data_IF_496861837339
#
_entry.id   IF_496861837339
#
_cell.length_a   1.000
_cell.length_b   1.000
_cell.length_c   1.000
_cell.angle_alpha   90.00
_cell.angle_beta   90.00
_cell.angle_gamma   90.00
#
_symmetry.space_group_name_H-M   'P 1'
#
loop_
_entity.id
_entity.type
_entity.pdbx_description
1 polymer ?
#
# COMPACT_ATOMS: atom_id res chain seq x y z
N UNK A 1 -21.74 25.88 9.67
CA UNK A 1 -21.90 24.35 9.40
C UNK A 1 -20.73 24.16 10.65
N UNK A 2 -21.10 23.05 11.50
CA UNK A 2 -20.18 22.32 12.08
C UNK A 2 -19.14 21.69 11.14
N UNK A 3 -17.89 21.74 11.87
CA UNK A 3 -16.65 20.85 11.23
C UNK A 3 -16.59 19.77 11.96
N UNK A 4 -17.26 18.87 11.41
CA UNK A 4 -17.10 17.33 11.60
C UNK A 4 -15.75 16.65 11.54
N UNK A 5 -14.71 17.25 11.55
CA UNK A 5 -13.51 16.65 11.40
C UNK A 5 -12.81 16.32 12.62
N UNK A 6 -13.06 15.04 12.85
CA UNK A 6 -12.45 14.42 13.61
C UNK A 6 -10.75 14.68 13.60
N UNK A 7 -10.54 15.03 15.14
CA UNK A 7 -9.30 15.50 14.70
C UNK A 7 -8.54 14.42 16.24
N UNK A 8 -7.15 13.61 16.13
CA UNK A 8 -6.12 13.46 16.95
C UNK A 8 -4.81 14.25 16.34
N UNK A 9 -4.62 14.51 17.86
CA UNK A 9 -3.11 15.52 17.06
C UNK A 9 -2.75 15.48 18.87
N UNK A 10 -0.81 14.97 18.85
CA UNK A 10 -0.22 15.04 20.17
C UNK A 10 -0.94 14.03 21.48
N UNK A 11 -1.53 12.84 20.54
CA UNK A 11 -2.02 11.97 21.30
C UNK A 11 -1.34 10.46 21.30
N UNK A 12 -1.13 10.26 22.60
CA UNK A 12 -0.28 8.91 22.34
C UNK A 12 -1.22 7.84 23.14
N UNK A 13 -0.97 6.56 22.26
CA UNK A 13 -1.86 5.22 22.65
C UNK A 13 -0.75 4.27 22.59
N UNK A 14 -0.69 3.75 24.34
CA UNK A 14 0.10 3.09 24.67
C UNK A 14 -0.33 1.64 25.09
N UNK A 15 0.26 0.82 24.73
CA UNK A 15 0.03 -0.67 25.56
C UNK A 15 -1.38 -1.05 25.59
N UNK A 16 -1.91 -1.05 24.09
CA UNK A 16 -3.07 -1.79 23.67
C UNK A 16 -3.18 -2.71 22.65
N UNK A 17 -4.55 -2.79 21.90
CA UNK A 17 -4.72 -4.42 20.95
C UNK A 17 -4.74 -5.43 21.43
N UNK A 18 -4.86 -6.35 20.27
CA UNK A 18 -4.89 -7.80 20.91
C UNK A 18 -4.04 -8.14 19.80
N UNK A 19 -3.63 -9.92 20.47
CA UNK A 19 -2.82 -10.96 20.15
C UNK A 19 -4.06 -11.93 19.03
N UNK A 20 -4.98 -11.80 19.94
CA UNK A 20 -6.82 -13.04 19.40
C UNK A 20 -6.91 -12.60 18.19
N UNK A 21 -6.80 -11.01 17.52
CA UNK A 21 -7.67 -11.19 16.02
C UNK A 21 -6.30 -10.17 15.27
N UNK A 22 -6.52 -10.37 14.55
CA UNK A 22 -5.73 -10.21 13.37
C UNK A 22 -5.77 -8.72 12.61
N UNK A 23 -6.93 -8.26 13.64
CA UNK A 23 -7.75 -6.89 13.18
C UNK A 23 -7.33 -5.95 13.77
N UNK A 24 -7.04 -6.47 15.05
CA UNK A 24 -7.43 -5.64 16.46
C UNK A 24 -5.99 -4.45 16.42
N UNK A 25 -6.22 -3.29 16.62
CA UNK A 25 -5.34 -2.41 16.81
C UNK A 25 -5.55 -1.45 17.79
N UNK A 26 -4.69 -0.83 18.97
CA UNK A 26 -4.65 0.43 19.94
C UNK A 26 -5.60 1.46 19.05
N UNK A 27 -5.58 1.56 17.43
CA UNK A 27 -6.76 2.36 17.35
C UNK A 27 -7.17 1.90 15.76
N UNK A 28 -8.21 1.99 16.08
CA UNK A 28 -9.02 1.70 14.76
C UNK A 28 -9.82 2.99 14.35
N UNK A 29 -9.50 2.72 12.72
CA UNK A 29 -10.13 4.08 12.41
C UNK A 29 -11.13 3.77 11.19
N UNK A 30 -12.56 3.91 11.73
CA UNK A 30 -13.36 3.48 10.62
C UNK A 30 -13.98 4.60 9.50
N UNK A 31 -13.60 5.81 9.82
CA UNK A 31 -14.66 7.05 9.65
C UNK A 31 -12.83 8.12 8.90
N UNK A 32 -13.25 9.19 8.41
CA UNK A 32 -12.03 10.53 8.32
C UNK A 32 -11.59 11.02 9.33
N UNK A 33 -9.96 11.01 9.35
CA UNK A 33 -9.50 11.98 10.77
C UNK A 33 -8.39 12.47 10.04
N UNK A 34 -8.04 13.58 11.01
CA UNK A 34 -6.86 14.23 11.14
C UNK A 34 -6.04 13.41 12.37
N UNK A 35 -4.81 12.68 11.72
CA UNK A 35 -3.66 12.45 12.76
C UNK A 35 -2.05 12.59 12.42
N UNK A 36 -1.95 13.86 13.49
CA UNK A 36 -1.14 14.60 13.52
C UNK A 36 -0.16 14.50 14.60
N UNK A 37 1.01 14.25 14.90
CA UNK A 37 2.01 14.08 15.51
C UNK A 37 1.80 13.46 16.83
N UNK A 38 1.24 12.14 16.66
CA UNK A 38 0.74 11.00 17.64
C UNK A 38 1.61 10.28 17.67
N UNK A 39 1.65 9.53 19.24
CA UNK A 39 2.21 8.41 19.36
C UNK A 39 1.77 6.84 19.48
N UNK A 40 2.06 5.62 18.69
CA UNK A 40 1.15 4.28 18.96
C UNK A 40 2.41 3.58 19.55
N UNK A 41 2.03 3.28 20.79
CA UNK A 41 3.73 2.47 21.05
C UNK A 41 3.37 1.09 21.92
N UNK A 42 4.23 0.08 21.05
CA UNK A 42 3.83 -1.02 22.36
C UNK A 42 2.39 -2.28 22.26
N UNK A 43 2.13 -1.87 20.90
CA UNK A 43 0.60 -2.90 20.84
C UNK A 43 0.70 -4.36 20.85
N UNK A 44 -0.35 -4.98 21.33
CA UNK A 44 -0.23 -6.41 21.24
C UNK A 44 -0.60 -7.27 19.93
N UNK A 45 -1.09 -6.27 19.29
CA UNK A 45 -1.01 -6.65 17.75
C UNK A 45 -0.60 -5.72 16.92
N UNK A 46 -1.61 -5.55 15.60
CA UNK A 46 -1.44 -4.40 15.09
C UNK A 46 -0.74 -2.76 15.37
N UNK A 47 -0.25 -1.74 14.72
CA UNK A 47 -0.09 -0.59 15.30
C UNK A 47 -1.58 0.64 14.95
N UNK A 48 -1.57 0.28 13.46
CA UNK A 48 -3.12 0.99 13.49
C UNK A 48 -4.16 0.15 12.20
N UNK A 49 -5.44 0.07 12.55
CA UNK A 49 -6.56 -0.12 11.65
C UNK A 49 -7.16 0.83 10.72
N UNK A 50 -7.19 0.83 9.52
CA UNK A 50 -8.41 1.43 9.13
C UNK A 50 -9.02 0.54 8.02
N UNK A 51 -10.62 0.56 8.21
CA UNK A 51 -11.66 -0.36 7.94
C UNK A 51 -12.77 0.61 7.60
N UNK A 52 -13.73 0.13 6.72
CA UNK A 52 -14.88 0.66 5.73
C UNK A 52 -14.31 1.71 5.29
N UNK A 53 -15.26 3.07 5.63
CA UNK A 53 -14.78 4.13 5.25
C UNK A 53 -13.40 4.88 5.94
N UNK A 54 -13.11 4.05 6.76
CA UNK A 54 -11.60 4.96 7.55
C UNK A 54 -10.65 5.25 6.29
N UNK A 55 -10.52 7.05 6.27
CA UNK A 55 -9.37 7.96 5.51
C UNK A 55 -8.19 8.94 6.52
N UNK A 56 -7.90 9.61 5.83
CA UNK A 56 -7.22 10.65 6.24
C UNK A 56 -7.99 12.10 5.78
N UNK A 57 -7.74 12.92 6.47
CA UNK A 57 -7.90 14.37 6.04
C UNK A 57 -6.28 14.67 6.04
N UNK A 58 -5.44 14.19 7.35
CA UNK A 58 -3.98 14.35 7.14
C UNK A 58 -3.60 13.62 8.12
N UNK A 59 -2.31 12.94 7.86
CA UNK A 59 -1.22 11.67 8.59
C UNK A 59 0.28 12.25 8.65
N UNK A 60 0.47 13.08 9.41
CA UNK A 60 1.48 13.72 9.47
C UNK A 60 2.44 13.58 10.35
N UNK A 61 4.09 13.44 10.64
CA UNK A 61 4.60 13.09 11.96
C UNK A 61 4.23 12.19 12.93
N UNK A 62 3.53 10.97 12.68
CA UNK A 62 3.31 10.20 13.83
C UNK A 62 4.00 9.12 13.91
N UNK A 63 4.25 8.26 14.69
CA UNK A 63 5.60 7.73 15.28
C UNK A 63 4.53 6.42 16.04
N UNK A 64 4.85 4.76 15.11
CA UNK A 64 4.07 3.90 15.06
C UNK A 64 5.02 2.75 15.85
N UNK A 65 5.01 2.41 16.64
CA UNK A 65 6.47 1.73 16.92
C UNK A 65 6.36 0.36 17.95
N UNK A 66 7.04 -0.47 18.30
CA UNK A 66 6.86 -1.49 19.36
C UNK A 66 5.82 -2.51 19.01
N UNK A 67 5.19 -2.46 17.76
CA UNK A 67 3.60 -3.16 17.86
C UNK A 67 4.20 -4.80 17.34
N UNK A 68 3.56 -5.73 18.34
CA UNK A 68 3.49 -7.19 17.83
C UNK A 68 3.66 -7.74 16.17
N UNK A 69 2.58 -6.97 15.39
CA UNK A 69 2.37 -7.06 14.40
C UNK A 69 2.90 -6.21 13.10
N UNK A 70 1.78 -5.62 12.10
CA UNK A 70 1.83 -5.14 11.48
C UNK A 70 1.97 -3.52 11.79
N UNK A 71 2.87 -3.01 11.43
CA UNK A 71 2.47 -1.46 11.57
C UNK A 71 1.42 -0.45 11.76
N UNK A 72 0.73 -0.94 10.27
CA UNK A 72 -0.45 -0.53 10.07
C UNK A 72 -0.91 -1.89 8.86
N UNK A 73 -2.57 -1.89 9.08
CA UNK A 73 -3.12 -2.54 8.62
C UNK A 73 -4.55 -2.05 7.86
N UNK A 74 -4.73 -1.81 6.76
CA UNK A 74 -5.81 -1.57 5.74
C UNK A 74 -6.75 -2.15 5.37
N UNK A 75 -8.01 -2.23 5.28
CA UNK A 75 -9.13 -2.86 4.06
C UNK A 75 -9.45 -1.84 3.07
N UNK A 76 -9.46 -0.66 3.33
CA UNK A 76 -9.15 0.70 2.67
C UNK A 76 -8.47 1.52 1.81
N UNK A 77 -8.58 1.03 1.02
CA UNK A 77 -7.51 1.59 -0.64
C UNK A 77 -7.61 3.46 -0.56
N UNK A 78 -9.07 3.86 0.10
CA UNK A 78 -9.19 5.37 0.21
C UNK A 78 -7.80 6.08 1.22
N UNK A 79 -7.55 5.06 2.18
CA UNK A 79 -6.63 5.51 3.26
C UNK A 79 -4.99 5.65 3.16
N UNK A 80 -5.07 4.81 2.06
CA UNK A 80 -3.33 4.75 1.25
C UNK A 80 -3.39 6.20 -0.11
N UNK A 81 -3.99 6.67 -0.22
CA UNK A 81 -4.34 7.90 -1.38
C UNK A 81 -4.71 9.64 -0.88
N UNK A 82 -5.22 9.30 -0.02
CA UNK A 82 -5.58 10.80 0.62
C UNK A 82 -5.00 11.08 2.26
N UNK A 83 -4.84 12.41 2.19
CA UNK A 83 -4.35 13.16 3.24
C UNK A 83 -2.56 12.29 3.70
N UNK A 84 -2.19 11.61 3.22
CA UNK A 84 -1.03 11.00 3.56
C UNK A 84 -0.19 11.82 3.58
N UNK A 85 1.04 12.37 4.31
CA UNK A 85 2.11 13.48 4.53
C UNK A 85 3.21 13.06 4.88
N UNK A 86 4.02 13.96 5.22
CA UNK A 86 5.49 13.06 5.78
C UNK A 86 5.72 13.13 7.24
N UNK A 87 7.18 12.97 7.45
CA UNK A 87 7.35 12.78 9.16
C UNK A 87 7.06 11.43 9.96
N UNK A 88 6.13 10.80 9.07
CA UNK A 88 5.82 9.36 9.43
C UNK A 88 7.04 8.43 10.13
N UNK A 89 6.88 7.81 11.16
CA UNK A 89 8.55 6.78 11.45
C UNK A 89 7.06 5.37 12.01
N UNK A 90 8.00 4.73 11.47
CA UNK A 90 7.76 3.29 12.17
C UNK A 90 8.82 2.55 12.05
N UNK A 91 9.08 2.19 13.49
CA UNK A 91 10.17 1.57 13.59
C UNK A 91 9.72 0.59 14.56
N UNK A 92 10.51 -0.81 14.61
CA UNK A 92 10.76 -1.80 15.85
C UNK A 92 9.02 -2.25 16.09
N UNK A 93 8.51 -2.82 14.71
CA UNK A 93 7.27 -3.50 14.86
C UNK A 93 7.74 -4.81 14.02
N UNK A 94 6.80 -6.10 14.36
CA UNK A 94 7.21 -7.30 14.10
C UNK A 94 7.17 -7.55 12.77
N UNK A 95 6.34 -6.40 11.91
CA UNK A 95 6.15 -6.23 10.56
C UNK A 95 6.03 -4.82 10.11
N UNK A 96 7.39 -4.02 10.06
CA UNK A 96 7.60 -2.62 9.32
C UNK A 96 7.17 -2.71 7.89
N UNK A 97 5.61 -2.87 8.04
CA UNK A 97 4.61 -2.64 6.37
C UNK A 97 3.24 -2.43 6.93
N UNK A 98 2.97 -2.08 5.62
CA UNK A 98 1.37 -1.44 5.30
C UNK A 98 1.08 -2.43 4.89
N UNK A 99 0.04 -3.69 5.46
CA UNK A 99 -0.60 -4.31 5.10
C UNK A 99 -2.19 -4.30 4.52
N UNK A 100 -2.03 -4.74 2.95
CA UNK A 100 -2.99 -3.97 2.00
C UNK A 100 -4.10 -5.21 1.72
N UNK A 101 -5.57 -5.31 2.58
CA UNK A 101 -5.69 -6.31 2.12
C UNK A 101 -6.79 -6.51 1.19
N UNK A 102 -7.27 -5.57 0.28
CA UNK A 102 -8.35 -5.51 -0.78
C UNK A 102 -6.98 -5.76 -1.23
N UNK A 103 -7.19 -6.82 -2.30
CA UNK A 103 -6.95 -7.42 -3.75
C UNK A 103 -7.43 -6.81 -5.36
N UNK A 104 -8.08 -5.53 -4.91
CA UNK A 104 -8.45 -4.54 -6.13
C UNK A 104 -8.89 -3.08 -6.13
N UNK A 105 -8.56 -2.15 -6.41
CA UNK A 105 -9.30 -1.00 -6.11
C UNK A 105 -10.05 -0.99 -7.79
N UNK A 106 -11.16 -0.01 -7.43
CA UNK A 106 -12.13 0.80 -8.70
C UNK A 106 -11.70 2.24 -8.71
N UNK A 107 -11.03 2.32 -9.09
CA UNK A 107 -10.61 4.18 -9.22
C UNK A 107 -12.09 5.30 -9.76
N UNK A 108 -11.76 5.87 -8.84
CA UNK A 108 -13.27 7.17 -9.05
C UNK A 108 -12.58 8.66 -9.31
N UNK A 109 -11.46 8.38 -8.95
CA UNK A 109 -10.35 9.65 -9.38
C UNK A 109 -9.16 9.32 -9.66
N UNK A 110 -8.19 10.18 -9.91
CA UNK A 110 -6.99 10.38 -10.32
C UNK A 110 -6.05 9.91 -8.57
N UNK A 111 -5.79 8.94 -8.57
CA UNK A 111 -5.03 8.97 -7.11
C UNK A 111 -3.25 8.73 -6.95
N UNK A 112 -3.09 9.18 -6.12
CA UNK A 112 -1.26 8.77 -5.81
C UNK A 112 -1.05 8.09 -4.96
N UNK A 113 -0.62 6.88 -5.08
CA UNK A 113 -0.10 6.33 -3.98
C UNK A 113 1.49 6.46 -4.09
N UNK A 114 1.26 7.23 -2.28
CA UNK A 114 2.65 7.53 -1.54
C UNK A 114 3.30 7.18 -1.16
N UNK A 115 5.05 7.58 -1.58
CA UNK A 115 5.90 7.19 -0.88
C UNK A 115 5.91 7.22 0.83
N UNK A 116 6.09 5.83 1.30
CA UNK A 116 5.93 5.82 2.93
C UNK A 116 7.43 5.21 3.04
N UNK A 117 7.81 5.44 4.23
CA UNK A 117 9.19 5.24 5.02
C UNK A 117 9.10 3.23 5.03
N UNK A 118 8.40 2.62 5.20
CA UNK A 118 8.03 1.35 5.25
C UNK A 118 7.17 1.19 4.05
N UNK A 119 7.33 -0.37 3.34
CA UNK A 119 7.14 -1.36 2.26
C UNK A 119 5.36 -1.27 2.40
N UNK A 120 4.26 -1.22 1.21
CA UNK A 120 3.10 -1.71 1.17
C UNK A 120 3.51 -3.19 0.62
N UNK A 121 2.60 -3.82 1.77
CA UNK A 121 2.33 -4.94 1.31
C UNK A 121 1.08 -5.68 0.61
N UNK A 122 0.92 -6.22 -0.46
CA UNK A 122 -0.61 -6.36 -0.63
C UNK A 122 -0.67 -8.44 -0.89
N UNK A 123 -0.98 -9.06 -0.45
CA UNK A 123 -1.00 -10.55 0.10
C UNK A 123 -1.91 -11.16 -1.01
N UNK A 124 -2.86 -10.31 -1.25
CA UNK A 124 -3.84 -11.34 -1.74
C UNK A 124 -3.35 -10.57 -3.87
N UNK A 125 -2.18 -9.89 -4.11
CA UNK A 125 -2.44 -9.51 -4.70
C UNK A 125 -2.95 -7.89 -5.46
N UNK A 126 -3.01 -7.56 -6.07
CA UNK A 126 -3.71 -6.02 -6.24
C UNK A 126 -3.70 -5.69 -7.59
N UNK A 127 -5.26 -5.27 -8.00
CA UNK A 127 -5.88 -5.00 -9.16
C UNK A 127 -6.34 -3.45 -9.52
N UNK A 128 -5.93 -2.53 -10.55
CA UNK A 128 -6.29 -1.07 -10.52
C UNK A 128 -6.84 -1.51 -11.49
N UNK A 129 -7.97 -1.03 -11.58
CA UNK A 129 -9.33 -0.61 -12.23
C UNK A 129 -9.70 0.38 -12.46
N UNK A 130 -11.07 1.40 -14.21
CA UNK A 130 -10.94 2.00 -14.17
C UNK A 130 -10.37 3.19 -15.38
N UNK A 131 -10.41 4.26 -15.53
CA UNK A 131 -10.21 4.90 -16.26
C UNK A 131 -9.73 6.39 -15.70
N UNK A 132 -9.19 6.00 -15.00
CA UNK A 132 -8.46 6.95 -14.04
C UNK A 132 -6.76 6.53 -13.74
N UNK A 133 -6.49 7.86 -13.53
CA UNK A 133 -4.38 7.62 -13.17
C UNK A 133 -4.40 7.34 -12.17
N UNK A 134 -3.85 6.49 -12.23
CA UNK A 134 -2.63 5.64 -11.04
C UNK A 134 -1.34 6.21 -10.87
N UNK A 135 -0.78 7.05 -9.94
CA UNK A 135 0.25 7.62 -9.78
C UNK A 135 1.37 6.75 -8.95
N UNK A 136 2.41 6.19 -8.91
CA UNK A 136 3.58 5.69 -7.89
C UNK A 136 4.41 6.65 -7.31
N UNK A 137 4.80 7.12 -6.55
CA UNK A 137 5.56 8.05 -6.04
C UNK A 137 7.09 7.29 -6.00
N UNK A 138 8.07 8.46 -6.63
CA UNK A 138 9.22 7.44 -6.73
C UNK A 138 9.54 7.28 -5.35
N UNK A 139 10.64 6.14 -5.03
CA UNK A 139 11.05 5.36 -3.83
C UNK A 139 9.93 4.53 -3.47
N UNK A 140 8.64 4.48 -3.95
CA UNK A 140 7.61 4.01 -3.44
C UNK A 140 8.13 2.41 -3.33
N UNK A 141 7.88 1.03 -2.26
CA UNK A 141 7.98 -0.12 -2.27
C UNK A 141 6.88 -1.30 -2.27
N UNK A 142 6.53 -2.07 -2.92
CA UNK A 142 5.29 -2.85 -3.58
C UNK A 142 5.52 -4.26 -3.08
N UNK A 143 5.36 -4.50 -2.23
CA UNK A 143 5.46 -6.49 -1.89
C UNK A 143 4.31 -7.03 -2.32
N UNK A 144 4.32 -8.49 -2.87
CA UNK A 144 3.53 -8.61 -3.07
C UNK A 144 3.29 -10.36 -2.55
N UNK A 145 1.93 -10.58 -2.44
CA UNK A 145 2.30 -12.11 -1.83
C UNK A 145 2.42 -13.94 -2.82
N UNK A 146 2.43 -14.47 -1.75
CA UNK A 146 3.06 -15.86 -3.08
C UNK A 146 1.78 -16.31 -3.27
N UNK A 147 2.28 -16.30 -5.21
CA UNK A 147 1.60 -16.82 -6.15
C UNK A 147 0.38 -15.27 -6.53
N UNK A 148 0.80 -14.60 -6.24
CA UNK A 148 -0.23 -13.80 -6.60
C UNK A 148 -0.23 -12.62 -7.82
N UNK A 149 -0.19 -11.03 -8.13
CA UNK A 149 0.06 -10.22 -9.49
C UNK A 149 -0.31 -9.07 -9.04
N UNK A 150 -0.24 -8.06 -9.78
CA UNK A 150 -0.26 -7.12 -9.77
C UNK A 150 -1.19 -6.50 -11.00
N UNK A 151 -2.13 -6.75 -11.70
CA UNK A 151 -2.56 -6.11 -12.41
C UNK A 151 -3.34 -4.53 -13.09
N UNK A 152 -3.15 -4.59 -13.87
CA UNK A 152 -3.15 -3.01 -14.59
C UNK A 152 -3.88 -3.26 -16.17
N UNK A 153 -5.70 -2.78 -15.55
CA UNK A 153 -6.62 -2.63 -16.73
C UNK A 153 -6.31 -2.14 -17.56
N UNK A 154 -6.95 -1.90 -18.76
CA UNK A 154 -6.24 -1.64 -20.17
C UNK A 154 -6.98 -0.21 -20.50
N UNK A 155 -8.12 0.40 -18.52
CA UNK A 155 -8.53 1.44 -18.65
C UNK A 155 -7.26 2.46 -18.12
N UNK A 156 -6.78 1.88 -16.98
CA UNK A 156 -5.95 3.10 -16.30
C UNK A 156 -4.77 3.38 -16.68
N UNK A 157 -5.01 4.40 -16.65
CA UNK A 157 -3.64 5.19 -17.05
C UNK A 157 -2.38 5.08 -16.17
N UNK A 158 -1.49 4.59 -16.30
CA UNK A 158 -0.23 3.94 -15.24
C UNK A 158 0.98 5.49 -15.15
N UNK A 159 1.34 5.81 -13.98
CA UNK A 159 2.42 6.45 -13.76
C UNK A 159 3.22 6.12 -12.54
N UNK A 160 4.16 5.24 -13.11
CA UNK A 160 5.65 5.20 -12.81
C UNK A 160 6.67 5.91 -12.45
N UNK A 161 7.24 6.61 -12.36
CA UNK A 161 8.06 7.14 -12.72
C UNK A 161 9.10 7.74 -11.57
N UNK A 162 9.92 6.57 -11.12
CA UNK A 162 11.18 6.82 -10.01
C UNK A 162 12.11 7.57 -10.32
N UNK A 163 12.91 7.72 -9.44
CA UNK A 163 14.23 8.04 -10.37
C UNK A 163 15.76 7.30 -10.03
N UNK A 164 16.39 7.91 -10.22
CA UNK A 164 18.28 7.50 -9.82
C UNK A 164 18.48 6.81 -8.78
N UNK A 165 18.51 7.77 -7.78
CA UNK A 165 18.39 8.10 -5.98
C UNK A 165 16.87 7.21 -5.33
N UNK A 166 15.89 7.31 -6.69
CA UNK A 166 14.54 6.82 -5.68
C UNK A 166 13.89 6.23 -6.46
N UNK A 167 14.35 4.74 -6.82
CA UNK A 167 13.43 4.27 -7.66
C UNK A 167 12.65 3.20 -6.85
N UNK A 168 11.29 3.07 -8.18
CA UNK A 168 9.97 2.03 -7.24
C UNK A 168 10.27 0.70 -7.33
N UNK A 169 9.99 0.14 -6.50
CA UNK A 169 10.30 -1.27 -6.55
C UNK A 169 8.99 -1.73 -6.33
N UNK A 170 8.97 -3.14 -6.91
CA UNK A 170 8.17 -4.09 -7.53
C UNK A 170 8.47 -5.10 -7.11
N UNK A 171 8.04 -6.21 -6.27
CA UNK A 171 8.54 -7.37 -6.09
C UNK A 171 7.75 -8.01 -5.09
N UNK A 172 7.98 -9.51 -5.26
CA UNK A 172 7.30 -10.21 -4.00
C UNK A 172 7.83 -9.97 -2.45
N UNK A 173 7.27 -10.58 -1.70
CA UNK A 173 7.60 -10.35 -0.41
C UNK A 173 9.25 -11.19 -0.37
N UNK A 174 8.89 -12.04 -0.76
CA UNK A 174 10.54 -12.99 -0.77
C UNK A 174 11.20 -12.51 -2.22
N UNK A 175 12.09 -12.38 -1.97
CA UNK A 175 12.84 -11.84 -3.40
C UNK A 175 13.54 -13.00 -4.06
N UNK A 176 12.45 -14.06 -3.97
CA UNK A 176 13.15 -15.37 -4.59
C UNK A 176 12.30 -15.57 -5.99
N UNK A 177 13.07 -15.77 -6.72
CA UNK A 177 12.31 -16.96 -8.05
C UNK A 177 11.13 -17.14 -8.13
N UNK A 178 9.82 -17.14 -8.67
CA UNK A 178 9.11 -18.25 -8.59
C UNK A 178 8.03 -17.70 -7.17
N UNK A 179 8.48 -16.62 -6.70
CA UNK A 179 7.52 -16.33 -5.48
C UNK A 179 5.86 -16.05 -5.58
N UNK A 180 6.19 -14.68 -7.18
CA UNK A 180 4.38 -14.02 -7.03
C UNK A 180 4.72 -14.05 -8.40
N UNK A 181 3.58 -13.63 -9.32
CA UNK A 181 3.30 -13.39 -10.64
C UNK A 181 3.59 -12.51 -11.59
N UNK A 182 3.89 -10.97 -10.85
CA UNK A 182 4.64 -10.36 -11.69
C UNK A 182 3.34 -9.03 -12.16
N UNK A 183 3.93 -8.26 -12.99
CA UNK A 183 2.57 -7.73 -13.21
C UNK A 183 2.13 -7.69 -14.37
N UNK A 184 1.32 -7.81 -14.50
CA UNK A 184 -0.06 -7.98 -16.02
C UNK A 184 -0.42 -6.43 -16.38
N UNK A 185 -0.13 -6.08 -17.40
CA UNK A 185 -0.54 -4.63 -18.21
C UNK A 185 -1.29 -4.88 -19.04
N UNK A 186 -2.66 -4.68 -18.85
CA UNK A 186 -3.45 -4.51 -20.00
C UNK A 186 -3.59 -3.82 -20.44
N UNK A 187 -3.25 -3.56 -22.33
CA UNK A 187 -3.26 -2.02 -22.65
C UNK A 187 -2.50 -0.65 -21.99
N UNK A 188 -2.09 -0.62 -22.91
CA UNK A 188 -0.92 0.54 -22.65
C UNK A 188 -1.28 1.86 -23.25
N UNK A 189 -2.46 2.55 -22.07
CA UNK A 189 -2.71 3.98 -22.30
C UNK A 189 -1.34 5.19 -23.37
N UNK A 190 -1.41 5.28 -24.00
CA UNK A 190 -0.68 6.55 -24.68
C UNK A 190 0.16 7.26 -23.79
N UNK A 191 -0.15 7.44 -22.63
CA UNK A 191 0.08 8.51 -21.58
C UNK A 191 0.81 7.47 -20.23
N UNK A 192 0.81 6.46 -20.04
CA UNK A 192 0.72 5.27 -19.09
C UNK A 192 3.29 5.42 -19.52
N UNK A 193 3.55 5.34 -18.21
CA UNK A 193 4.79 5.19 -17.99
C UNK A 193 5.41 4.67 -16.90
N UNK A 194 6.61 3.50 -17.04
CA UNK A 194 7.01 3.12 -16.14
C UNK A 194 8.89 3.63 -16.17
N UNK A 195 9.20 4.57 -15.25
CA UNK A 195 10.72 4.39 -15.62
C UNK A 195 11.16 4.59 -14.15
N UNK A 196 12.78 4.24 -14.26
CA UNK A 196 13.34 4.13 -12.98
C UNK A 196 13.05 2.66 -12.20
N UNK A 197 12.20 2.13 -12.29
CA UNK A 197 11.39 1.07 -11.87
C UNK A 197 12.28 -0.31 -11.30
N UNK A 198 12.12 -0.83 -10.06
CA UNK A 198 12.98 -1.98 -10.42
C UNK A 198 11.96 -3.11 -10.35
N UNK A 199 11.54 -4.28 -11.15
CA UNK A 199 11.08 -5.47 -10.91
C UNK A 199 11.71 -6.75 -10.82
N UNK A 200 11.03 -7.55 -9.70
CA UNK A 200 11.68 -8.55 -9.18
C UNK A 200 10.88 -9.82 -8.52
N UNK A 201 11.87 -10.74 -8.67
CA UNK A 201 11.29 -12.56 -7.78
C UNK A 201 10.17 -12.66 -8.15
N UNK A 202 9.67 -13.01 -9.88
CA UNK A 202 8.42 -13.64 -10.89
C UNK A 202 9.40 -14.60 -11.23
N UNK A 203 8.87 -16.01 -11.13
CA UNK A 203 9.14 -17.39 -11.40
C UNK A 203 8.36 -18.25 -12.37
N UNK A 204 8.59 -18.92 -12.51
CA UNK A 204 8.18 -20.20 -13.92
C UNK A 204 6.62 -20.73 -13.00
N UNK A 205 5.76 -20.59 -13.91
CA UNK A 205 4.58 -21.42 -13.94
C UNK A 205 4.46 -22.32 -14.74
N UNK A 206 4.42 -24.01 -14.06
CA UNK A 206 4.17 -24.54 -15.75
C UNK A 206 2.82 -24.92 -16.28
N UNK A 207 1.69 -23.65 -16.54
CA UNK A 207 0.71 -23.78 -16.65
C UNK A 207 0.43 -22.72 -17.58
N UNK A 208 1.54 -21.59 -18.01
CA UNK A 208 1.57 -20.84 -18.75
C UNK A 208 3.09 -20.53 -19.75
N UNK A 209 3.19 -20.25 -20.61
CA UNK A 209 4.58 -19.77 -21.62
C UNK A 209 5.22 -18.37 -20.94
N UNK A 210 4.98 -17.97 -20.06
CA UNK A 210 5.10 -16.50 -19.86
C UNK A 210 5.93 -16.15 -18.22
N UNK A 211 7.70 -16.60 -18.38
CA UNK A 211 7.66 -16.40 -17.15
C UNK A 211 8.74 -14.76 -17.21
N UNK A 212 8.00 -13.88 -17.81
CA UNK A 212 8.50 -12.73 -17.02
C UNK A 212 7.79 -11.80 -15.71
N UNK A 213 8.47 -10.88 -15.48
CA UNK A 213 8.18 -10.13 -14.20
C UNK A 213 7.27 -8.85 -14.52
N UNK A 214 7.07 -8.76 -15.88
CA UNK A 214 6.44 -7.59 -16.72
C UNK A 214 6.05 -8.36 -17.47
N UNK A 215 4.67 -8.74 -17.88
CA UNK A 215 3.97 -8.91 -19.03
C UNK A 215 3.00 -7.75 -19.80
N UNK A 216 3.15 -7.57 -20.47
CA UNK A 216 2.28 -6.66 -21.42
C UNK A 216 1.79 -7.04 -22.30
N UNK A 217 0.21 -6.84 -22.22
CA UNK A 217 -0.83 -7.41 -23.25
C UNK A 217 -1.74 -5.96 -23.71
N UNK A 218 -1.22 -6.16 -25.43
CA UNK A 218 -2.12 -5.29 -26.33
C UNK A 218 -3.12 -6.32 -26.89
N UNK A 219 -4.15 -5.71 -26.86
CA UNK A 219 -5.68 -6.01 -27.53
C UNK A 219 -5.70 -4.69 -28.48
N UNK A 220 -4.83 -4.41 -29.31
CA UNK A 220 -4.78 -3.74 -30.74
C UNK A 220 -6.38 -4.25 -31.55
#
# INVERSE_FOLDING_TARGET
SARNDNRLEYVQILRGGSDDDNWRAPLEIQGKVHMKNCLIDGSLGNGLTTEYSGAFYSFENNTIKNCASYAWKTENDASLYSGIGDGNVFENNGKNMIWVNNSSVTLTDHVTLKKMPIPYYFPNGYSVNDAYRYTIEPGTVMLFGSNTRFDISSETTLKAEGTTTEPIVIRGLEDEAGYWNGIMWYSIKAASVMDYCQVSGRGYSESYDEACNLFLYDNA
#
